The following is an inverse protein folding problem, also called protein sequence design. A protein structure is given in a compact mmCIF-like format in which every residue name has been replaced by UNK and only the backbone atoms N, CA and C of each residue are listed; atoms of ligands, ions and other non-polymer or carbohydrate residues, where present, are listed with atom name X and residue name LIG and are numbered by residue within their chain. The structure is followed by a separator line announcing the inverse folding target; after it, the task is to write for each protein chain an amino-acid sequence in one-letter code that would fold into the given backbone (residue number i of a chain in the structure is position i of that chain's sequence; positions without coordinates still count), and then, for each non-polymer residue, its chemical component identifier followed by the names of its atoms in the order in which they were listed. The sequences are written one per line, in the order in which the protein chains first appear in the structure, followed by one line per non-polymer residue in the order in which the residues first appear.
data_IF_299362362782
#
_entry.id   IF_299362362782
#
_cell.length_a   1.000
_cell.length_b   1.000
_cell.length_c   1.000
_cell.angle_alpha   90.00
_cell.angle_beta   90.00
_cell.angle_gamma   90.00
#
_symmetry.space_group_name_H-M   'P 1'
#
loop_
_entity.id
_entity.type
_entity.pdbx_description
1 polymer ?
#
# COMPACT_ATOMS: atom_id res chain seq x y z
N UNK A 1 -7.28 1.72 19.90
CA UNK A 1 -7.06 0.19 19.08
C UNK A 1 -5.91 -0.20 19.73
N UNK A 2 -5.46 -0.71 20.46
CA UNK A 2 -4.74 -1.79 21.63
C UNK A 2 -4.24 -3.04 20.65
N UNK A 3 -3.63 -2.75 19.66
CA UNK A 3 -2.98 -3.81 18.83
C UNK A 3 -1.39 -4.88 19.21
N UNK A 4 -1.99 -6.08 19.42
CA UNK A 4 -1.04 -7.12 20.47
C UNK A 4 -0.26 -7.38 19.32
N UNK A 5 1.34 -7.71 19.22
CA UNK A 5 1.89 -8.51 18.68
C UNK A 5 1.91 -9.59 18.86
N UNK A 6 1.58 -10.80 18.51
CA UNK A 6 1.68 -12.53 19.22
C UNK A 6 3.00 -13.25 18.92
N UNK A 7 3.44 -13.20 17.60
CA UNK A 7 4.56 -14.18 17.08
C UNK A 7 5.08 -13.21 15.85
N UNK A 8 6.44 -12.94 15.85
CA UNK A 8 7.20 -12.51 14.88
C UNK A 8 7.91 -13.62 13.92
N UNK A 9 7.50 -13.26 12.29
CA UNK A 9 8.44 -14.50 11.62
C UNK A 9 9.55 -13.91 10.99
N UNK A 10 10.67 -13.66 10.75
CA UNK A 10 11.92 -12.77 10.11
C UNK A 10 11.91 -14.01 9.03
N UNK A 11 12.06 -13.03 7.48
CA UNK A 11 12.23 -14.16 6.40
C UNK A 11 13.52 -13.99 5.36
N UNK A 12 14.38 -14.64 4.75
CA UNK A 12 15.72 -14.63 4.47
C UNK A 12 15.77 -13.41 3.30
N UNK A 13 14.59 -13.06 2.97
CA UNK A 13 14.23 -12.16 1.51
C UNK A 13 14.22 -10.78 2.42
N UNK A 14 14.46 -10.36 3.59
CA UNK A 14 14.37 -8.77 4.04
C UNK A 14 12.83 -8.24 4.34
N UNK A 15 12.19 -9.36 4.80
CA UNK A 15 10.98 -8.55 5.59
C UNK A 15 10.20 -9.77 6.71
N UNK A 16 9.65 -9.35 7.43
CA UNK A 16 9.26 -9.99 8.61
C UNK A 16 7.46 -10.13 8.58
N UNK A 17 7.16 -11.32 8.71
CA UNK A 17 5.55 -11.13 9.21
C UNK A 17 5.38 -11.37 10.90
N UNK A 18 3.73 -10.66 11.18
CA UNK A 18 3.80 -10.52 12.58
C UNK A 18 2.23 -11.22 12.36
N UNK A 19 2.17 -12.14 13.66
CA UNK A 19 0.97 -12.17 14.22
C UNK A 19 0.36 -11.56 15.06
N UNK A 20 -1.05 -10.81 14.54
CA UNK A 20 -1.62 -9.82 15.46
C UNK A 20 -2.83 -9.78 15.90
N UNK A 21 -3.37 -9.27 17.19
CA UNK A 21 -4.74 -9.46 17.47
C UNK A 21 -5.01 -8.24 17.64
N UNK A 22 -5.86 -7.65 17.47
CA UNK A 22 -6.80 -6.55 17.41
C UNK A 22 -8.11 -6.78 18.31
N UNK A 23 -8.61 -5.89 18.94
CA UNK A 23 -10.07 -5.15 19.43
C UNK A 23 -10.76 -4.83 18.06
N UNK A 24 -12.03 -5.65 17.78
CA UNK A 24 -13.01 -4.27 16.38
C UNK A 24 -14.21 -4.21 17.52
N UNK A 25 -14.04 -3.14 17.11
CA UNK A 25 -15.21 -2.57 18.65
C UNK A 25 -16.44 -2.03 16.62
N UNK A 26 -16.86 -3.15 16.29
CA UNK A 26 -18.25 -3.06 16.07
C UNK A 26 -19.26 -2.72 15.62
N UNK A 27 -19.95 -1.53 15.42
CA UNK A 27 -21.57 -0.89 16.13
C UNK A 27 -22.63 -1.31 14.93
N UNK A 28 -22.94 -2.30 14.94
CA UNK A 28 -24.21 -2.70 14.06
C UNK A 28 -25.32 -1.49 14.76
N UNK A 29 -26.03 -1.17 13.86
CA UNK A 29 -27.48 -0.29 13.91
C UNK A 29 -28.55 -0.59 12.93
N UNK A 30 -29.71 -0.99 13.15
CA UNK A 30 -30.94 -1.23 12.60
C UNK A 30 -30.92 0.41 11.71
N UNK A 31 -30.81 -0.23 10.49
CA UNK A 31 -31.44 1.34 9.29
C UNK A 31 -32.64 1.66 9.01
N UNK A 32 -33.66 0.02 8.49
CA UNK A 32 -34.79 0.50 8.46
C UNK A 32 -35.61 -1.31 8.65
N UNK A 33 -36.69 -1.16 8.78
CA UNK A 33 -37.42 -2.37 8.62
C UNK A 33 -38.30 -2.31 10.52
N UNK A 34 -39.30 -3.46 10.47
CA UNK A 34 -39.63 -3.51 11.68
C UNK A 34 -38.39 -4.18 12.79
N UNK A 35 -38.41 -3.57 14.13
CA UNK A 35 -37.61 -3.88 14.95
C UNK A 35 -38.40 -5.61 15.48
N UNK A 36 -37.72 -6.52 15.89
CA UNK A 36 -38.15 -7.97 16.37
C UNK A 36 -37.20 -8.65 17.01
N UNK A 37 -36.97 -9.48 17.43
CA UNK A 37 -36.44 -10.27 18.43
C UNK A 37 -35.14 -10.71 18.06
N UNK A 38 -34.99 -11.51 16.90
CA UNK A 38 -34.08 -11.68 15.81
C UNK A 38 -33.37 -10.57 15.65
N UNK A 39 -33.80 -9.80 15.16
CA UNK A 39 -32.92 -7.92 14.92
C UNK A 39 -32.31 -8.12 16.22
N UNK A 40 -32.43 -7.75 17.24
CA UNK A 40 -32.36 -7.48 18.96
C UNK A 40 -30.71 -8.35 18.59
N UNK A 41 -31.26 -9.71 18.65
CA UNK A 41 -29.87 -11.04 18.79
C UNK A 41 -28.67 -10.54 17.62
N UNK A 42 -29.06 -10.56 17.04
CA UNK A 42 -27.90 -10.41 15.86
C UNK A 42 -27.31 -9.24 15.97
N UNK A 43 -27.86 -7.94 15.92
CA UNK A 43 -27.70 -6.31 16.90
C UNK A 43 -26.58 -6.79 17.58
N UNK A 44 -26.62 -7.65 18.75
CA UNK A 44 -26.11 -8.23 20.08
C UNK A 44 -24.79 -8.38 19.65
N UNK A 45 -25.17 -9.56 19.03
CA UNK A 45 -24.16 -10.45 18.84
C UNK A 45 -23.16 -9.73 17.85
N UNK A 46 -23.48 -8.96 16.76
CA UNK A 46 -22.54 -8.39 16.17
C UNK A 46 -21.73 -7.31 16.90
N UNK A 47 -22.62 -6.30 17.69
CA UNK A 47 -21.75 -5.69 18.44
C UNK A 47 -21.16 -6.17 19.91
N UNK A 48 -21.01 -7.64 20.09
CA UNK A 48 -20.12 -8.24 21.24
C UNK A 48 -18.80 -8.24 20.77
N UNK A 49 -18.00 -7.55 22.13
CA UNK A 49 -16.22 -7.94 21.67
C UNK A 49 -15.93 -9.17 20.92
N UNK A 50 -14.81 -8.88 19.26
CA UNK A 50 -14.44 -10.22 18.97
C UNK A 50 -13.25 -9.73 19.11
N UNK A 51 -12.37 -10.60 19.39
CA UNK A 51 -10.88 -10.43 18.71
C UNK A 51 -10.55 -10.94 17.56
N UNK A 52 -10.04 -10.24 16.52
CA UNK A 52 -9.84 -11.17 15.12
C UNK A 52 -8.05 -11.23 14.99
N UNK A 53 -7.34 -11.77 14.79
CA UNK A 53 -6.08 -12.50 14.51
C UNK A 53 -5.86 -12.11 12.87
N UNK A 54 -4.91 -11.54 12.59
CA UNK A 54 -4.23 -11.02 10.81
C UNK A 54 -2.72 -11.71 10.97
N UNK A 55 -2.92 -11.60 9.97
CA UNK A 55 -1.16 -12.04 9.49
C UNK A 55 -0.45 -10.53 8.39
N UNK A 56 0.27 -10.12 8.88
CA UNK A 56 1.00 -8.65 8.37
C UNK A 56 2.35 -8.64 8.15
N UNK A 57 2.82 -8.45 7.18
CA UNK A 57 3.79 -7.86 6.53
C UNK A 57 4.62 -6.67 6.94
N UNK A 58 5.94 -6.91 7.63
CA UNK A 58 6.79 -5.20 7.49
C UNK A 58 8.31 -5.54 7.27
N UNK A 59 8.77 -4.38 6.87
CA UNK A 59 10.33 -4.18 6.47
C UNK A 59 10.99 -4.34 7.55
N UNK A 60 12.21 -4.55 7.91
CA UNK A 60 12.84 -4.91 9.37
C UNK A 60 12.60 -3.20 10.03
N UNK A 61 12.35 -2.48 9.52
CA UNK A 61 12.10 -0.97 10.49
C UNK A 61 11.26 -1.12 10.46
N UNK A 62 10.06 -1.98 10.18
CA UNK A 62 8.63 -1.63 10.99
C UNK A 62 7.65 -0.77 9.99
N UNK A 63 7.77 -0.65 8.65
CA UNK A 63 7.13 -0.17 7.62
C UNK A 63 6.22 -1.15 7.21
N UNK A 64 4.98 -0.94 7.53
CA UNK A 64 3.63 -2.15 6.64
C UNK A 64 3.90 -2.35 5.11
N UNK A 65 4.05 -3.08 5.05
CA UNK A 65 4.04 -3.59 3.58
C UNK A 65 2.69 -4.32 2.94
N UNK A 66 2.22 -4.95 3.68
CA UNK A 66 0.60 -5.60 3.66
C UNK A 66 0.78 -6.93 4.19
N UNK A 67 0.14 -7.84 3.62
CA UNK A 67 -0.14 -9.23 3.83
C UNK A 67 1.18 -9.46 3.55
N UNK A 68 1.10 -11.44 4.42
CA UNK A 68 2.09 -12.44 3.67
C UNK A 68 2.30 -12.19 2.38
N UNK A 69 1.05 -12.88 1.47
CA UNK A 69 1.25 -13.50 -0.01
C UNK A 69 2.09 -11.87 -0.69
N UNK A 70 1.48 -10.53 -0.47
CA UNK A 70 1.92 -9.29 -1.38
C UNK A 70 3.67 -9.29 -1.05
N UNK A 71 4.13 -9.64 0.23
CA UNK A 71 5.26 -9.22 0.76
C UNK A 71 6.27 -10.68 0.23
N UNK A 72 5.55 -11.75 0.19
CA UNK A 72 6.39 -12.93 -0.45
C UNK A 72 6.45 -12.81 -2.07
N UNK A 73 5.39 -11.97 -2.74
CA UNK A 73 5.56 -11.54 -4.33
C UNK A 73 6.63 -10.44 -4.51
N UNK A 74 6.76 -9.75 -3.51
CA UNK A 74 7.30 -8.24 -3.41
C UNK A 74 9.31 -8.89 -3.54
N UNK A 75 8.93 -9.77 -2.46
CA UNK A 75 10.54 -9.30 -1.37
C UNK A 75 11.03 -10.97 -2.03
N UNK A 76 10.49 -11.86 -2.00
CA UNK A 76 11.30 -13.49 -2.20
C UNK A 76 10.74 -13.65 -3.88
N UNK A 77 10.02 -13.17 -4.43
CA UNK A 77 9.77 -13.86 -6.00
C UNK A 77 10.58 -12.75 -6.96
N UNK A 78 10.04 -11.01 -6.88
CA UNK A 78 10.75 -10.56 -7.76
C UNK A 78 12.15 -9.81 -7.20
N UNK A 79 12.30 -9.78 -5.46
CA UNK A 79 13.71 -9.22 -4.99
C UNK A 79 13.23 -7.69 -5.12
N UNK A 80 12.35 -7.28 -4.78
CA UNK A 80 11.80 -5.83 -4.70
C UNK A 80 12.27 -5.74 -3.01
N UNK A 81 13.30 -4.28 -2.77
CA UNK A 81 12.96 -4.09 -1.40
C UNK A 81 12.05 -2.94 -1.04
N UNK A 82 11.28 -3.19 0.01
CA UNK A 82 9.52 -2.25 -0.11
C UNK A 82 10.46 -0.97 0.94
N UNK A 83 9.43 0.15 0.61
CA UNK A 83 10.31 1.84 1.10
C UNK A 83 8.92 1.94 1.06
N UNK A 84 8.54 2.73 1.78
CA UNK A 84 7.18 4.12 1.57
C UNK A 84 8.07 5.04 0.55
N UNK A 85 6.93 5.27 -0.01
CA UNK A 85 6.83 6.74 -1.45
C UNK A 85 7.67 8.06 -0.15
N UNK A 86 6.14 7.96 1.03
CA UNK A 86 6.97 9.21 1.69
C UNK A 86 6.85 9.01 3.25
N UNK A 87 7.70 9.73 4.20
CA UNK A 87 7.47 9.44 5.61
C UNK A 87 6.50 8.98 5.87
N UNK A 88 5.73 9.67 5.79
CA UNK A 88 3.92 10.00 6.18
C UNK A 88 3.00 8.76 6.01
N UNK A 89 3.51 8.19 4.68
CA UNK A 89 2.85 7.01 4.55
C UNK A 89 2.63 5.52 4.99
N UNK A 90 1.35 5.33 5.23
CA UNK A 90 1.24 3.97 5.75
C UNK A 90 1.60 2.30 5.38
N UNK A 91 1.72 2.93 4.33
CA UNK A 91 2.16 1.89 3.53
C UNK A 91 3.19 1.65 2.48
N UNK A 92 4.55 0.69 2.24
CA UNK A 92 5.14 0.71 1.25
C UNK A 92 4.43 0.70 0.00
N UNK A 93 4.53 1.76 -0.84
CA UNK A 93 4.44 1.33 -2.19
C UNK A 93 5.11 1.71 -3.59
N UNK A 94 6.73 1.39 -3.00
CA UNK A 94 7.70 1.64 -3.97
C UNK A 94 8.74 0.76 -3.74
N UNK A 95 10.21 0.37 -4.28
CA UNK A 95 11.13 -0.14 -3.67
C UNK A 95 11.99 -1.34 -5.19
N UNK A 96 13.06 -0.76 -4.28
CA UNK A 96 14.32 -1.28 -5.73
C UNK A 96 14.62 -2.74 -5.87
N UNK A 97 14.78 -3.18 -7.01
CA UNK A 97 14.77 -4.64 -7.65
C UNK A 97 16.36 -4.55 -7.84
N UNK A 98 17.32 -5.09 -6.66
CA UNK A 98 18.93 -4.66 -6.96
C UNK A 98 19.54 -5.89 -8.33
N UNK A 99 18.62 -7.14 -8.93
CA UNK A 99 18.63 -7.31 -9.83
C UNK A 99 18.50 -7.22 -11.38
N UNK A 100 17.39 -6.01 -11.25
CA UNK A 100 16.74 -6.03 -12.22
C UNK A 100 16.77 -4.48 -12.61
N UNK A 101 18.25 -3.54 -11.49
CA UNK A 101 18.71 -2.62 -11.48
C UNK A 101 17.33 -1.47 -12.38
N UNK A 102 15.88 -2.00 -11.36
CA UNK A 102 14.96 -1.09 -11.91
C UNK A 102 13.92 -0.59 -10.74
N UNK A 103 13.72 0.42 -10.50
CA UNK A 103 12.36 0.73 -9.12
C UNK A 103 11.08 0.75 -9.25
N UNK A 104 10.69 -0.04 -8.55
CA UNK A 104 9.00 -0.58 -8.73
C UNK A 104 8.05 0.36 -7.86
N UNK A 105 6.88 0.86 -8.86
CA UNK A 105 5.79 1.36 -7.82
C UNK A 105 4.62 0.47 -8.00
N UNK A 106 3.58 0.42 -6.98
CA UNK A 106 2.67 -0.76 -6.99
C UNK A 106 1.72 0.25 -6.10
N UNK A 107 0.26 -0.36 -6.16
CA UNK A 107 -0.77 -0.18 -5.57
C UNK A 107 -1.69 -1.53 -5.39
N UNK A 108 -2.89 -1.73 -4.82
CA UNK A 108 -3.46 -2.93 -4.95
C UNK A 108 -4.02 -3.61 -6.01
N UNK A 109 -4.05 -2.45 -7.26
CA UNK A 109 -4.55 -2.25 -8.16
C UNK A 109 -3.54 -2.99 -9.87
N UNK A 110 -2.15 -2.48 -9.37
CA UNK A 110 -1.30 -2.55 -10.44
C UNK A 110 0.51 -2.70 -9.48
N UNK A 111 1.26 -2.96 -10.07
CA UNK A 111 2.82 -2.91 -10.60
C UNK A 111 3.35 -2.78 -11.35
N UNK A 112 4.52 -2.12 -11.46
CA UNK A 112 4.84 -1.63 -12.79
C UNK A 112 6.95 -1.15 -12.51
N UNK A 113 8.08 -1.18 -13.26
CA UNK A 113 8.87 -1.58 -12.89
C UNK A 113 9.65 -0.54 -13.73
N UNK A 114 10.11 0.81 -13.14
CA UNK A 114 11.13 1.73 -14.12
C UNK A 114 12.49 1.30 -13.26
N UNK A 115 13.24 1.59 -15.13
CA UNK A 115 14.87 1.67 -15.17
C UNK A 115 15.50 2.74 -15.97
N UNK A 116 17.00 2.59 -15.98
CA UNK A 116 17.57 4.32 -16.73
C UNK A 116 17.16 3.97 -18.14
N UNK A 117 16.93 4.66 -18.78
CA UNK A 117 15.95 4.50 -20.33
C UNK A 117 14.79 4.85 -20.43
N UNK A 118 13.69 4.45 -19.59
CA UNK A 118 12.52 4.36 -19.59
C UNK A 118 12.16 5.83 -19.64
N UNK A 119 11.10 6.09 -20.90
CA UNK A 119 10.22 6.99 -21.00
C UNK A 119 8.57 7.36 -20.35
N UNK A 120 8.46 8.53 -19.96
CA UNK A 120 7.14 8.67 -19.75
C UNK A 120 6.55 9.06 -21.25
N UNK A 121 5.54 8.26 -21.69
CA UNK A 121 4.33 8.34 -23.00
C UNK A 121 3.35 8.72 -22.82
N UNK A 122 2.29 9.29 -23.45
CA UNK A 122 1.03 10.23 -23.13
C UNK A 122 -0.09 9.14 -22.56
N UNK A 123 -0.82 9.12 -21.44
CA UNK A 123 -1.85 8.37 -20.91
C UNK A 123 -0.70 7.08 -20.08
N UNK A 124 0.60 7.36 -19.84
CA UNK A 124 1.27 6.64 -19.17
C UNK A 124 0.24 7.22 -17.34
N UNK A 125 0.33 6.10 -16.38
CA UNK A 125 -0.10 6.39 -15.05
C UNK A 125 1.12 7.43 -14.75
N UNK A 126 2.62 7.41 -14.48
CA UNK A 126 3.34 8.16 -14.40
C UNK A 126 2.86 9.56 -14.47
N UNK A 127 2.32 9.83 -15.90
CA UNK A 127 1.89 11.19 -16.52
C UNK A 127 0.36 12.09 -15.72
N UNK A 128 -0.04 11.12 -14.88
CA UNK A 128 -1.20 11.53 -14.12
C UNK A 128 -1.03 11.47 -12.51
N UNK A 129 -1.68 12.67 -11.73
CA UNK A 129 -1.24 12.43 -10.52
C UNK A 129 -2.53 11.84 -9.52
N UNK A 130 -3.51 10.84 -10.32
CA UNK A 130 -4.44 10.73 -9.62
C UNK A 130 -5.64 11.00 -9.04
N UNK A 131 -5.14 12.59 -8.70
CA UNK A 131 -5.84 13.58 -7.77
C UNK A 131 -7.22 14.26 -8.96
N UNK A 132 -8.47 14.93 -8.51
CA UNK A 132 -9.08 15.88 -9.23
C UNK A 132 -8.33 17.14 -9.60
N UNK A 133 -8.14 17.96 -11.29
CA UNK A 133 -8.23 19.11 -11.38
C UNK A 133 -8.75 20.23 -9.91
N UNK A 134 -9.55 19.97 -9.27
CA UNK A 134 -10.28 21.05 -8.22
C UNK A 134 -9.37 20.82 -7.09
N UNK A 135 -8.98 19.61 -6.97
CA UNK A 135 -8.01 19.20 -5.55
C UNK A 135 -6.78 20.02 -5.53
N UNK A 136 -6.02 19.92 -6.81
CA UNK A 136 -4.48 20.38 -6.91
C UNK A 136 -4.71 21.44 -7.38
N UNK A 137 -5.51 22.37 -7.64
CA UNK A 137 -5.53 23.71 -7.80
C UNK A 137 -5.46 24.39 -5.87
N UNK A 138 -5.99 23.96 -4.99
CA UNK A 138 -5.70 23.93 -4.19
C UNK A 138 -4.24 23.50 -3.15
N UNK A 139 -4.14 22.37 -3.57
CA UNK A 139 -2.93 21.40 -2.93
C UNK A 139 -1.46 21.00 -4.50
N UNK A 140 -1.63 22.18 -4.92
CA UNK A 140 -0.61 21.82 -6.23
C UNK A 140 0.62 21.11 -5.75
N UNK A 141 1.33 20.96 -4.47
CA UNK A 141 2.53 20.25 -4.22
C UNK A 141 2.16 18.61 -4.10
N UNK A 142 1.17 18.15 -4.35
CA UNK A 142 0.85 16.95 -4.00
C UNK A 142 0.66 16.48 -5.57
N UNK A 143 1.16 17.03 -6.78
CA UNK A 143 0.88 16.48 -8.72
C UNK A 143 2.67 16.03 -8.51
N UNK A 144 2.27 14.62 -8.48
CA UNK A 144 3.83 13.90 -8.53
C UNK A 144 3.85 13.64 -10.13
N UNK A 145 2.97 13.79 -11.10
CA UNK A 145 3.26 13.71 -12.26
C UNK A 145 4.12 13.93 -12.97
N UNK A 146 4.68 12.88 -14.16
CA UNK A 146 6.00 13.55 -14.91
C UNK A 146 5.43 14.22 -16.26
N UNK A 147 5.91 14.44 -17.09
CA UNK A 147 5.48 15.01 -18.27
C UNK A 147 6.04 14.33 -19.39
N UNK A 148 5.16 13.99 -20.34
CA UNK A 148 5.72 12.92 -21.62
C UNK A 148 6.78 13.55 -22.11
N UNK A 149 7.79 12.77 -22.47
CA UNK A 149 9.12 12.72 -22.56
C UNK A 149 9.92 12.58 -21.60
N UNK A 150 9.55 12.24 -20.14
CA UNK A 150 10.46 12.86 -19.32
C UNK A 150 11.21 10.91 -19.31
N UNK A 151 12.79 11.23 -19.30
CA UNK A 151 13.51 9.69 -19.48
C UNK A 151 14.38 9.79 -18.18
N UNK A 152 14.24 8.76 -17.94
CA UNK A 152 15.07 8.12 -16.35
C UNK A 152 16.28 8.31 -17.05
N UNK A 153 17.23 9.25 -16.59
CA UNK A 153 18.70 9.21 -16.82
C UNK A 153 19.59 8.51 -16.31
N UNK A 154 19.01 8.39 -14.61
CA UNK A 154 19.48 7.63 -13.82
C UNK A 154 18.44 7.38 -12.90
N UNK A 155 18.88 6.14 -11.73
CA UNK A 155 18.34 5.41 -10.96
C UNK A 155 17.58 6.46 -9.82
N UNK A 156 17.59 7.50 -9.87
CA UNK A 156 17.14 8.93 -9.50
C UNK A 156 15.69 8.96 -9.62
N UNK A 157 15.73 9.11 -11.37
CA UNK A 157 14.62 9.36 -12.28
C UNK A 157 13.57 8.33 -12.41
N UNK A 158 14.23 6.82 -12.44
CA UNK A 158 13.45 5.88 -12.27
C UNK A 158 12.72 5.81 -10.88
N UNK A 159 13.21 5.88 -9.81
CA UNK A 159 12.91 5.92 -8.54
C UNK A 159 11.66 7.30 -8.72
N UNK A 160 11.76 8.36 -9.10
CA UNK A 160 10.62 9.48 -9.18
C UNK A 160 9.75 8.89 -10.29
N UNK A 161 9.79 7.92 -11.32
CA UNK A 161 8.89 7.52 -12.43
C UNK A 161 8.12 6.21 -11.34
N UNK A 162 8.45 5.48 -10.55
CA UNK A 162 8.19 4.65 -9.50
C UNK A 162 7.09 5.33 -8.65
N UNK A 163 7.51 6.83 -7.69
CA UNK A 163 6.66 7.20 -6.89
C UNK A 163 5.27 8.00 -7.84
N UNK A 164 5.84 8.68 -8.60
CA UNK A 164 4.75 9.21 -10.10
C UNK A 164 3.37 8.03 -10.09
N UNK A 165 4.04 6.73 -10.51
CA UNK A 165 3.29 5.71 -10.86
C UNK A 165 2.37 5.31 -9.54
N UNK A 166 3.00 5.21 -8.54
CA UNK A 166 2.42 4.01 -6.92
C UNK A 166 1.31 5.69 -6.47
N UNK A 167 1.49 7.04 -6.67
CA UNK A 167 0.31 7.84 -6.87
C UNK A 167 -0.65 7.89 -7.37
N UNK A 168 -0.41 7.85 -8.84
CA UNK A 168 -1.61 7.83 -9.57
C UNK A 168 -2.71 6.27 -9.75
N UNK A 169 -1.65 5.35 -9.38
CA UNK A 169 -2.38 4.14 -9.21
C UNK A 169 -3.03 3.76 -7.37
N UNK A 170 -2.43 4.42 -6.33
CA UNK A 170 -2.88 4.30 -5.32
C UNK A 170 -4.79 4.94 -5.14
#
# INVERSE_FOLDING_TARGET
MSKVVLETRKYKAGYEVRTEVDETHFTAKQLSGSKDWGTDVLIAALNAETMVVFKTAYTPKGDYIGDKKTAHLLCSKKGIKPEKVHPSSNVCSIGFCEREQKWYGWSHRAIYGFGVGDVVEEGDCANSSGYTEEYLEDHPDDDLSLPVGFTAKDLIDAKRMAIAFADSVG
#
